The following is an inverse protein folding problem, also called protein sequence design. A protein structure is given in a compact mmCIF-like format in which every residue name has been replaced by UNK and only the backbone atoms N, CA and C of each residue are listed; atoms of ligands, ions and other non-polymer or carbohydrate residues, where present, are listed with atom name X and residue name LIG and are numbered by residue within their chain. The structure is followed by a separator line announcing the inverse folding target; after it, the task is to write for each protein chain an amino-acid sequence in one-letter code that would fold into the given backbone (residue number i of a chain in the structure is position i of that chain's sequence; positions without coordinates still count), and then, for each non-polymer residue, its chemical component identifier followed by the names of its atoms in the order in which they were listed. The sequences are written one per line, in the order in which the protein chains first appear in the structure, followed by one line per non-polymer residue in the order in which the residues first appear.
data_IF_238516151871
#
_entry.id   IF_238516151871
#
_cell.length_a   1.000
_cell.length_b   1.000
_cell.length_c   1.000
_cell.angle_alpha   90.00
_cell.angle_beta   90.00
_cell.angle_gamma   90.00
#
_symmetry.space_group_name_H-M   'P 1'
#
loop_
_entity.id
_entity.type
_entity.pdbx_description
1 polymer ?
#
# COMPACT_ATOMS: atom_id res chain seq x y z
N UNK A 1 16.69 -6.99 13.49
CA UNK A 1 15.36 -7.08 13.16
C UNK A 1 14.94 -5.66 12.73
N UNK A 2 13.71 -5.88 11.54
CA UNK A 2 13.16 -4.91 10.77
C UNK A 2 11.63 -5.12 11.22
N UNK A 3 11.09 -3.98 11.82
CA UNK A 3 9.60 -3.80 12.09
C UNK A 3 9.09 -2.83 10.65
N UNK A 4 7.61 -3.74 9.70
CA UNK A 4 7.49 -2.98 8.73
C UNK A 4 5.79 -3.50 8.73
N UNK A 5 5.31 -2.45 8.49
CA UNK A 5 3.72 -1.68 8.45
C UNK A 5 3.61 -1.32 7.30
N UNK A 6 2.63 -1.97 6.52
CA UNK A 6 2.05 -2.27 5.41
C UNK A 6 0.82 -1.63 5.83
N UNK A 7 0.49 -0.93 4.53
CA UNK A 7 -0.98 0.28 4.89
C UNK A 7 -1.97 0.07 3.73
N UNK A 8 -3.24 0.00 4.18
CA UNK A 8 -4.04 -0.10 2.40
C UNK A 8 -4.15 1.24 2.21
N UNK A 9 -4.67 1.87 0.75
CA UNK A 9 -4.81 3.25 0.50
C UNK A 9 -6.11 3.88 0.62
N UNK A 10 -6.73 3.26 0.18
CA UNK A 10 -8.19 3.71 -0.13
C UNK A 10 -9.45 3.09 0.69
N UNK A 11 -10.20 3.81 1.77
CA UNK A 11 -10.49 3.57 3.42
C UNK A 11 -9.44 3.48 4.40
N UNK A 12 -8.21 3.17 4.37
CA UNK A 12 -7.65 3.07 5.18
C UNK A 12 -6.46 4.40 5.78
N UNK A 13 -6.10 5.07 4.41
CA UNK A 13 -5.23 6.33 4.30
C UNK A 13 -5.96 7.37 4.58
N UNK A 14 -6.75 7.02 3.12
CA UNK A 14 -7.19 8.42 2.90
C UNK A 14 -8.80 8.10 2.54
N UNK A 15 -9.69 9.28 2.06
CA UNK A 15 -10.92 9.01 1.41
C UNK A 15 -11.02 10.32 0.09
N UNK A 16 -12.07 10.11 -0.88
CA UNK A 16 -12.41 11.14 -1.56
C UNK A 16 -12.57 12.42 -0.69
N UNK A 17 -12.33 13.43 -1.13
CA UNK A 17 -12.42 15.06 -0.41
C UNK A 17 -13.86 15.36 -1.38
N UNK A 18 -14.00 14.70 -2.15
CA UNK A 18 -15.61 15.21 -3.02
C UNK A 18 -16.45 14.26 -2.53
N UNK A 19 -16.34 13.69 -1.73
CA UNK A 19 -17.71 12.32 -1.32
C UNK A 19 -18.00 11.39 -2.38
N UNK A 20 -17.00 11.41 -3.31
CA UNK A 20 -17.38 10.36 -4.32
C UNK A 20 -16.89 8.88 -3.77
N UNK A 21 -17.61 7.82 -4.38
CA UNK A 21 -16.99 6.74 -4.04
C UNK A 21 -15.49 6.17 -4.36
N UNK A 22 -15.36 6.71 -5.36
CA UNK A 22 -13.69 6.65 -5.20
C UNK A 22 -13.22 8.09 -5.83
N UNK A 23 -11.72 7.96 -5.45
CA UNK A 23 -10.88 9.29 -5.88
C UNK A 23 -11.02 9.20 -7.50
N UNK A 24 -11.29 10.68 -7.56
CA UNK A 24 -11.27 10.94 -9.01
C UNK A 24 -10.11 11.89 -9.24
N UNK A 25 -9.18 12.27 -8.89
CA UNK A 25 -8.46 12.82 -9.32
C UNK A 25 -7.05 13.39 -8.21
N UNK A 26 -5.50 13.20 -8.19
CA UNK A 26 -4.81 12.70 -7.53
C UNK A 26 -5.09 13.67 -5.88
N UNK A 27 -5.68 15.23 -6.35
CA UNK A 27 -5.89 16.16 -5.32
C UNK A 27 -7.36 15.87 -4.40
N UNK A 28 -8.45 14.98 -4.59
CA UNK A 28 -9.43 14.13 -4.44
C UNK A 28 -9.11 13.37 -3.67
N UNK A 29 -8.02 13.61 -2.79
CA UNK A 29 -8.10 13.39 -1.41
C UNK A 29 -8.01 13.63 -0.32
N UNK A 30 -8.04 13.10 0.67
CA UNK A 30 -7.68 13.62 2.22
C UNK A 30 -7.78 12.65 3.27
N UNK A 31 -6.53 12.62 4.10
CA UNK A 31 -6.52 11.72 5.06
C UNK A 31 -7.64 11.39 5.87
N UNK A 32 -8.02 10.35 6.20
CA UNK A 32 -8.85 10.13 7.12
C UNK A 32 -8.63 10.53 8.82
N UNK A 33 -9.39 11.00 9.93
CA UNK A 33 -9.02 11.20 11.33
C UNK A 33 -8.10 9.97 11.94
N UNK A 34 -7.33 10.65 13.13
CA UNK A 34 -6.53 9.86 13.10
C UNK A 34 -5.34 9.24 12.30
N UNK A 35 -5.27 9.25 11.07
CA UNK A 35 -3.77 8.44 10.12
C UNK A 35 -2.80 8.99 10.72
N UNK A 36 -2.57 10.77 10.87
CA UNK A 36 -0.84 10.81 10.85
C UNK A 36 -0.91 10.76 12.22
N UNK A 37 -1.24 10.60 13.15
CA UNK A 37 -1.63 10.46 14.71
C UNK A 37 -0.70 9.06 14.76
N UNK A 38 -1.24 8.00 13.95
CA UNK A 38 -0.86 6.37 13.92
C UNK A 38 0.19 6.15 12.98
N UNK A 39 0.32 7.21 12.06
CA UNK A 39 1.74 6.73 11.07
C UNK A 39 3.03 7.40 12.25
N UNK A 40 3.04 8.88 13.23
CA UNK A 40 3.71 9.04 13.83
C UNK A 40 4.32 8.04 14.89
N UNK A 41 3.05 7.86 15.43
CA UNK A 41 3.33 6.59 16.52
C UNK A 41 4.08 5.60 16.46
N UNK A 42 3.46 4.81 14.86
CA UNK A 42 4.44 3.89 14.34
C UNK A 42 5.92 3.99 14.21
N UNK A 43 6.02 5.35 13.65
CA UNK A 43 7.55 5.45 12.91
C UNK A 43 8.22 6.00 14.38
N UNK A 44 7.79 6.66 15.59
CA UNK A 44 8.28 7.09 16.77
C UNK A 44 8.70 5.55 17.26
N UNK A 45 8.26 4.10 17.40
CA UNK A 45 8.74 3.05 17.53
C UNK A 45 9.36 2.62 16.67
N UNK A 46 10.01 3.15 15.08
CA UNK A 46 10.77 2.50 14.75
C UNK A 46 10.43 1.37 13.64
N UNK A 47 9.05 1.44 12.89
CA UNK A 47 8.42 0.89 12.03
C UNK A 47 8.65 1.47 11.02
N UNK A 48 9.00 0.78 9.98
CA UNK A 48 9.10 1.24 8.01
C UNK A 48 8.11 0.76 7.74
N UNK A 49 7.49 1.59 6.89
CA UNK A 49 6.24 1.74 6.04
C UNK A 49 6.01 1.91 4.54
N UNK A 50 5.05 1.40 4.30
CA UNK A 50 4.57 1.23 2.62
C UNK A 50 3.24 0.99 2.68
N UNK A 51 2.62 1.27 1.48
CA UNK A 51 1.32 1.32 0.79
C UNK A 51 1.37 0.13 0.10
N UNK A 52 0.05 -0.84 0.01
CA UNK A 52 -0.31 -1.45 -0.87
C UNK A 52 -1.91 -1.16 -1.33
N UNK A 53 -2.01 -1.04 -2.85
CA UNK A 53 -3.69 -0.44 -3.32
C UNK A 53 -3.51 -1.55 -4.86
N UNK A 54 -5.00 -2.09 -4.12
CA UNK A 54 -6.24 -2.91 -5.39
C UNK A 54 -6.44 -1.26 -6.38
N UNK A 55 -6.22 -1.22 -7.24
CA UNK A 55 -6.46 -0.14 -8.26
C UNK A 55 -7.04 -0.41 -9.98
N UNK A 56 -7.95 -1.63 -9.43
CA UNK A 56 -9.14 -1.88 -10.48
C UNK A 56 -10.42 -0.89 -11.21
N UNK A 57 -10.32 0.27 -10.77
CA UNK A 57 -10.52 1.27 -11.85
C UNK A 57 -9.92 1.80 -12.91
N UNK A 58 -8.55 0.79 -13.13
CA UNK A 58 -7.68 0.78 -14.69
C UNK A 58 -8.28 -0.37 -15.12
N UNK A 59 -8.07 -1.12 -15.01
CA UNK A 59 -8.60 -2.33 -16.19
C UNK A 59 -10.21 -2.47 -16.47
N UNK A 60 -10.86 -2.00 -15.22
CA UNK A 60 -12.27 -1.25 -15.61
C UNK A 60 -12.28 -0.25 -17.00
N UNK A 61 -11.41 0.27 -16.98
CA UNK A 61 -11.31 1.79 -18.05
C UNK A 61 -11.77 2.66 -17.53
N UNK A 62 -12.49 2.77 -16.26
CA UNK A 62 -12.63 4.55 -15.37
C UNK A 62 -11.07 5.16 -15.11
N UNK A 63 -10.43 4.79 -15.32
CA UNK A 63 -9.17 5.33 -15.32
C UNK A 63 -7.77 4.90 -16.03
N UNK A 64 -6.67 5.87 -15.85
CA UNK A 64 -5.51 4.68 -16.92
C UNK A 64 -4.28 5.11 -15.96
N UNK A 65 -3.34 3.92 -15.98
CA UNK A 65 -2.55 3.66 -15.02
C UNK A 65 -1.50 5.10 -14.17
N UNK A 66 -1.42 6.27 -15.44
CA UNK A 66 -0.37 6.55 -15.07
C UNK A 66 -1.52 8.11 -14.26
N UNK A 67 -2.71 8.38 -14.22
CA UNK A 67 -3.73 8.36 -12.94
C UNK A 67 -3.56 8.07 -11.91
N UNK A 68 -3.65 6.24 -11.93
CA UNK A 68 -3.55 5.93 -10.41
C UNK A 68 -2.03 5.73 -9.98
N UNK A 69 -0.94 6.23 -10.69
CA UNK A 69 0.32 6.38 -10.31
C UNK A 69 0.11 7.66 -9.49
N UNK A 70 0.05 8.89 -10.06
CA UNK A 70 -0.31 10.06 -9.42
C UNK A 70 -1.33 10.48 -8.23
N UNK A 71 -1.94 9.51 -8.28
CA UNK A 71 -2.85 9.52 -6.93
C UNK A 71 -2.23 8.93 -5.90
N UNK A 72 -1.37 7.59 -5.94
CA UNK A 72 -0.61 7.22 -4.85
C UNK A 72 0.89 7.87 -4.48
N UNK A 73 1.01 8.46 -5.78
CA UNK A 73 2.19 9.33 -5.90
C UNK A 73 1.49 10.77 -4.53
N UNK A 74 0.31 11.06 -4.95
CA UNK A 74 0.04 12.70 -4.14
C UNK A 74 -0.72 11.78 -2.49
N UNK A 75 -0.91 10.33 -2.04
CA UNK A 75 -0.99 10.28 -1.07
C UNK A 75 0.01 9.89 -0.33
N UNK A 76 1.48 9.51 -1.06
CA UNK A 76 2.92 9.36 -0.38
C UNK A 76 3.05 10.92 0.38
N UNK A 77 2.87 12.04 -0.46
CA UNK A 77 3.22 13.64 -0.42
C UNK A 77 2.30 13.44 1.21
N UNK A 78 0.95 13.55 0.93
CA UNK A 78 -0.13 13.38 2.60
C UNK A 78 0.54 12.77 3.57
N UNK A 79 1.09 11.15 3.47
CA UNK A 79 1.70 10.85 4.37
C UNK A 79 3.07 10.91 4.21
N UNK A 80 3.84 12.25 4.43
CA UNK A 80 5.40 12.50 4.13
C UNK A 80 5.21 12.96 5.86
N UNK A 81 6.99 12.65 6.32
CA UNK A 81 8.25 12.56 5.81
C UNK A 81 7.77 10.93 5.46
N UNK A 82 6.93 10.36 6.55
CA UNK A 82 7.36 8.54 6.90
C UNK A 82 7.28 7.76 5.89
N UNK A 83 6.14 7.50 5.31
CA UNK A 83 5.90 6.65 4.14
C UNK A 83 6.38 7.18 2.65
N UNK A 84 7.34 6.59 2.16
CA UNK A 84 8.27 6.73 0.99
C UNK A 84 7.83 5.77 -0.54
N UNK A 85 7.36 4.67 -0.49
CA UNK A 85 6.82 3.73 -1.16
C UNK A 85 5.68 3.40 -1.45
N UNK A 86 4.78 2.55 -1.89
CA UNK A 86 3.86 2.10 -1.80
C UNK A 86 3.52 1.15 -3.61
N UNK A 87 3.47 -0.30 -3.18
CA UNK A 87 2.86 -0.85 -4.51
C UNK A 87 1.44 -0.28 -5.00
N UNK A 88 0.81 -0.80 -6.46
CA UNK A 88 -0.43 -0.41 -6.74
C UNK A 88 -0.59 -1.58 -7.88
N UNK A 89 -1.45 -2.59 -7.75
CA UNK A 89 -2.08 -3.48 -9.03
C UNK A 89 -3.46 -3.46 -9.57
N UNK A 90 -3.15 -3.11 -10.82
CA UNK A 90 -4.47 -2.11 -11.79
C UNK A 90 -5.04 -3.21 -12.17
N UNK A 91 -4.75 -4.45 -12.50
CA UNK A 91 -5.60 -5.85 -12.99
C UNK A 91 -5.98 -6.29 -12.11
N UNK A 92 -7.31 -7.46 -12.54
CA UNK A 92 -8.05 -8.16 -11.62
C UNK A 92 -7.40 -9.27 -11.34
N UNK A 93 -6.88 -9.82 -12.24
CA UNK A 93 -5.58 -11.30 -12.01
C UNK A 93 -4.92 -10.96 -11.26
N UNK A 94 -4.05 -10.30 -11.04
CA UNK A 94 -2.37 -9.67 -10.30
C UNK A 94 -1.69 -10.28 -11.32
N UNK A 95 -1.67 -10.06 -12.37
CA UNK A 95 -0.56 -10.05 -12.65
C UNK A 95 0.65 -8.66 -13.17
N UNK A 96 0.12 -7.52 -12.95
CA UNK A 96 0.68 -6.29 -13.21
C UNK A 96 0.54 -5.70 -11.58
N UNK A 97 1.54 -5.12 -10.96
CA UNK A 97 2.11 -4.23 -10.05
C UNK A 97 2.94 -3.33 -10.07
N UNK A 98 3.10 -2.22 -9.36
CA UNK A 98 3.85 -0.98 -10.15
C UNK A 98 4.19 -0.40 -8.69
N UNK A 99 5.38 -0.44 -8.36
CA UNK A 99 6.18 0.63 -7.32
C UNK A 99 6.30 2.02 -7.66
N UNK A 100 5.27 2.71 -6.78
CA UNK A 100 5.51 4.12 -6.43
C UNK A 100 6.76 5.03 -5.48
N UNK A 101 7.27 5.94 -6.13
CA UNK A 101 7.98 6.26 -4.96
C UNK A 101 7.45 7.74 -5.08
N UNK A 102 7.75 8.15 -3.43
CA UNK A 102 7.23 9.35 -3.36
C UNK A 102 8.11 10.71 -4.19
N UNK A 103 9.28 10.66 -4.66
CA UNK A 103 10.21 11.72 -5.39
C UNK A 103 10.11 11.27 -6.87
N UNK A 104 9.69 9.94 -7.09
CA UNK A 104 10.09 9.05 -8.14
C UNK A 104 9.49 10.41 -8.97
N UNK A 105 10.22 10.41 -10.42
CA UNK A 105 9.06 11.24 -11.57
C UNK A 105 9.14 10.40 -12.88
N UNK A 106 9.93 9.24 -12.69
CA UNK A 106 9.83 8.19 -13.65
C UNK A 106 8.54 7.52 -13.72
N UNK A 107 8.41 6.66 -15.15
CA UNK A 107 7.52 5.69 -15.41
C UNK A 107 7.54 4.70 -14.34
N UNK A 108 7.16 3.61 -13.41
CA UNK A 108 7.00 3.08 -12.66
C UNK A 108 7.38 1.48 -13.17
N UNK A 109 8.41 0.57 -12.68
CA UNK A 109 8.29 -0.96 -13.43
C UNK A 109 7.37 -1.46 -12.99
N UNK A 110 7.48 -2.20 -13.83
CA UNK A 110 6.04 -3.14 -13.94
C UNK A 110 6.64 -4.17 -12.82
N UNK A 111 6.63 -4.57 -11.81
CA UNK A 111 7.21 -6.02 -11.34
C UNK A 111 6.87 -7.40 -11.10
N UNK A 112 5.38 -7.39 -12.36
CA UNK A 112 4.94 -8.46 -12.71
C UNK A 112 6.14 -9.22 -13.52
N UNK A 113 6.35 -8.62 -14.87
CA UNK A 113 7.76 -8.57 -15.72
C UNK A 113 8.74 -9.29 -15.18
N UNK A 114 9.36 -8.43 -13.89
CA UNK A 114 10.69 -8.37 -13.02
C UNK A 114 10.66 -9.52 -12.02
N UNK A 115 9.75 -9.97 -11.59
CA UNK A 115 9.92 -10.86 -10.45
C UNK A 115 8.05 -12.00 -10.35
N UNK A 116 8.30 -12.78 -11.70
CA UNK A 116 7.44 -13.49 -12.10
C UNK A 116 7.43 -14.63 -10.98
N UNK A 117 8.01 -14.75 -9.57
CA UNK A 117 7.76 -15.70 -8.66
C UNK A 117 6.63 -15.10 -8.20
N UNK A 118 6.13 -13.97 -8.45
CA UNK A 118 4.67 -13.10 -7.44
C UNK A 118 3.74 -13.25 -8.91
N UNK A 119 4.24 -13.34 -10.34
CA UNK A 119 3.02 -13.05 -11.46
C UNK A 119 1.72 -13.84 -11.19
N UNK A 120 0.76 -12.77 -11.28
CA UNK A 120 -0.61 -13.50 -10.98
C UNK A 120 -0.82 -13.64 -9.19
N UNK A 121 -0.28 -12.85 -8.35
CA UNK A 121 -0.75 -12.92 -7.29
C UNK A 121 -0.69 -11.63 -6.48
N UNK A 122 -0.40 -10.72 -7.06
CA UNK A 122 -0.59 -8.90 -6.65
C UNK A 122 -1.64 -8.40 -6.32
N UNK A 123 -2.72 -9.16 -6.77
CA UNK A 123 -3.96 -8.20 -6.40
C UNK A 123 -4.61 -9.49 -4.97
N UNK A 124 -4.64 -8.28 -4.00
CA UNK A 124 -5.22 -8.84 -2.52
C UNK A 124 -6.58 -9.57 -3.28
N UNK A 125 -7.43 -10.60 -2.88
CA UNK A 125 -6.75 -10.88 -1.52
C UNK A 125 -5.00 -11.79 -1.77
N UNK A 126 -4.50 -11.85 -2.93
CA UNK A 126 -3.49 -12.92 -3.18
C UNK A 126 -2.27 -11.69 -2.75
N UNK A 127 -1.43 -12.46 -1.64
CA UNK A 127 0.04 -11.76 -1.06
C UNK A 127 0.80 -11.09 -1.81
N UNK A 128 0.92 -10.91 -3.17
CA UNK A 128 2.24 -10.92 -3.85
C UNK A 128 2.72 -9.72 -3.42
N UNK A 129 1.83 -8.49 -3.49
CA UNK A 129 2.25 -7.02 -3.43
C UNK A 129 3.38 -7.04 -1.54
N UNK A 130 2.24 -7.55 -0.63
CA UNK A 130 3.19 -7.67 0.64
C UNK A 130 4.30 -8.57 0.45
N UNK A 131 4.57 -9.75 -0.09
CA UNK A 131 5.39 -10.47 -0.49
C UNK A 131 6.77 -9.94 -0.65
N UNK A 132 6.49 -9.04 -1.86
CA UNK A 132 7.04 -8.18 -2.26
C UNK A 132 7.90 -7.40 -1.67
N UNK A 133 6.63 -6.57 -0.83
CA UNK A 133 7.44 -5.62 0.10
C UNK A 133 8.44 -6.11 1.19
N UNK A 134 7.85 -7.36 1.96
CA UNK A 134 8.73 -8.34 2.60
C UNK A 134 9.84 -8.36 2.07
N UNK A 135 10.36 -8.77 0.76
CA UNK A 135 11.47 -9.07 0.70
C UNK A 135 12.45 -8.04 0.59
N UNK A 136 11.40 -6.81 0.40
CA UNK A 136 12.79 -5.16 -0.01
C UNK A 136 13.20 -4.87 1.52
N UNK A 137 12.03 -5.20 2.60
CA UNK A 137 12.82 -4.78 3.52
C UNK A 137 13.43 -5.68 4.51
N UNK A 138 13.34 -7.27 3.98
CA UNK A 138 14.32 -8.21 4.88
C UNK A 138 15.58 -7.67 4.41
N UNK A 139 15.88 -7.49 3.83
CA UNK A 139 17.09 -7.06 3.05
C UNK A 139 17.86 -6.14 3.35
N UNK A 140 17.36 -5.51 4.05
CA UNK A 140 17.72 -4.77 5.65
C UNK A 140 18.01 -4.81 6.32
N UNK A 141 17.77 -5.98 7.02
CA UNK A 141 18.03 -6.70 8.28
C UNK A 141 19.07 -7.47 8.31
N UNK A 142 19.96 -6.89 8.82
CA UNK A 142 21.32 -7.48 8.96
C UNK A 142 21.32 -9.04 9.48
N UNK A 143 20.07 -9.81 10.35
CA UNK A 143 19.54 -10.61 10.60
C UNK A 143 18.57 -11.29 9.73
N UNK A 144 18.56 -11.29 8.98
CA UNK A 144 16.93 -11.57 8.27
C UNK A 144 15.97 -11.58 8.25
N UNK A 145 15.40 -10.67 9.84
CA UNK A 145 14.45 -11.17 10.64
C UNK A 145 13.39 -9.67 10.79
N UNK A 146 12.12 -10.60 10.13
CA UNK A 146 11.04 -9.08 9.78
C UNK A 146 10.35 -9.33 10.40
N UNK A 147 9.41 -8.30 11.29
CA UNK A 147 8.01 -8.08 11.89
C UNK A 147 7.18 -7.76 11.34
N UNK A 148 5.95 -7.91 10.76
CA UNK A 148 5.11 -7.25 9.77
C UNK A 148 3.68 -7.59 10.19
N UNK A 149 3.00 -6.45 10.22
CA UNK A 149 1.53 -5.74 10.64
C UNK A 149 1.18 -5.09 9.21
N UNK A 150 0.09 -6.01 8.71
CA UNK A 150 -0.88 -5.14 7.61
C UNK A 150 -2.10 -5.03 8.23
N UNK A 151 -2.31 -3.22 7.78
CA UNK A 151 -3.47 -2.99 8.38
C UNK A 151 -4.05 -2.33 6.84
N UNK A 152 -5.82 -2.55 6.96
CA UNK A 152 -6.73 -2.60 6.60
C UNK A 152 -8.35 -2.45 6.45
N UNK A 153 -8.74 -1.94 5.31
CA UNK A 153 -10.16 -1.94 5.59
C UNK A 153 -11.60 -2.88 5.11
N UNK A 154 -10.97 -3.76 4.33
CA UNK A 154 -11.54 -4.91 3.42
C UNK A 154 -10.85 -6.34 3.70
N UNK A 155 -12.04 -7.29 3.30
CA UNK A 155 -11.67 -8.44 3.42
C UNK A 155 -10.75 -9.24 3.07
N UNK A 156 -10.67 -8.44 1.78
CA UNK A 156 -9.50 -8.57 0.58
C UNK A 156 -7.77 -8.47 1.39
N UNK A 157 -8.20 -7.47 2.37
CA UNK A 157 -6.80 -6.95 3.14
C UNK A 157 -6.35 -7.68 4.07
N UNK A 158 -7.51 -8.35 4.72
CA UNK A 158 -6.85 -9.96 5.90
C UNK A 158 -6.91 -11.12 5.33
N UNK A 159 -7.74 -11.28 3.87
CA UNK A 159 -7.14 -12.17 2.94
C UNK A 159 -5.72 -12.19 2.44
N UNK A 160 -5.43 -11.66 2.01
CA UNK A 160 -3.43 -11.50 1.71
C UNK A 160 -3.11 -11.44 2.46
N UNK A 161 -3.29 -11.17 3.88
CA UNK A 161 -2.62 -11.25 5.16
C UNK A 161 -2.44 -12.51 5.75
N UNK A 162 -3.69 -13.45 5.57
CA UNK A 162 -3.80 -15.08 6.03
C UNK A 162 -3.14 -15.72 4.84
N UNK A 163 -3.15 -15.45 3.74
CA UNK A 163 -1.87 -16.14 3.13
C UNK A 163 -0.95 -15.60 2.58
N UNK A 164 -0.41 -14.54 3.16
CA UNK A 164 1.20 -13.98 3.57
C UNK A 164 1.95 -14.88 5.03
N UNK A 165 0.78 -15.27 5.97
CA UNK A 165 1.37 -15.17 7.19
C UNK A 165 1.95 -14.32 8.04
N UNK A 166 1.08 -12.99 8.12
CA UNK A 166 1.40 -12.03 8.69
C UNK A 166 0.32 -11.64 9.53
N UNK A 167 0.61 -10.62 10.60
CA UNK A 167 -0.23 -9.91 11.24
C UNK A 167 -1.11 -9.05 10.36
N UNK A 168 -2.45 -9.19 10.94
CA UNK A 168 -3.29 -8.10 10.59
C UNK A 168 -4.32 -7.07 11.79
N UNK A 169 -4.26 -5.93 11.13
CA UNK A 169 -5.32 -5.00 12.02
C UNK A 169 -5.98 -4.25 11.38
N UNK A 170 -7.11 -3.86 11.97
CA UNK A 170 -8.60 -3.39 11.07
C UNK A 170 -8.39 -1.93 11.15
N UNK A 171 -8.01 -1.34 10.38
CA UNK A 171 -7.76 0.46 9.77
C UNK A 171 -8.62 1.54 11.32
N UNK A 172 -9.54 0.73 11.27
CA UNK A 172 -10.33 1.60 12.77
C UNK A 172 -9.78 1.67 13.82
N UNK A 173 -9.47 0.48 14.17
CA UNK A 173 -8.71 -0.47 15.27
C UNK A 173 -7.47 0.61 15.37
N UNK A 174 -6.31 0.34 14.43
CA UNK A 174 -5.58 1.20 13.97
C UNK A 174 -5.36 2.60 14.71
N UNK A 175 -6.20 3.11 13.78
CA UNK A 175 -6.69 4.80 14.30
C UNK A 175 -6.86 5.33 15.33
N UNK A 176 -7.80 4.37 15.63
CA UNK A 176 -8.51 4.32 17.50
C UNK A 176 -6.99 4.45 18.57
N UNK A 177 -6.41 3.01 18.17
CA UNK A 177 -4.88 2.49 18.92
C UNK A 177 -3.87 3.77 19.21
N UNK A 178 -3.60 4.30 18.56
CA UNK A 178 -2.54 5.37 18.18
C UNK A 178 -2.72 6.58 19.16
#
# INVERSE_FOLDING_TARGET
MIKLLILNKDGTLVRPKSGARFVQAPDDQELLPGVMQAIDYYASEGWKMAIVSNQGGVAARHKTLDKAVYEMRYCLHLTAPHILRGCLCPDAEGFECYEVWRFSVFTPIDLGKKYRNYYGTFRKPKPGMLMYLISQFCRLSSEGLIDVLMVGDRSEDSGAVLAAGVEFKWAHEWRAGA
#
